data_IF_417875717896
#
_entry.id   IF_417875717896
#
_cell.length_a   1.000
_cell.length_b   1.000
_cell.length_c   1.000
_cell.angle_alpha   90.00
_cell.angle_beta   90.00
_cell.angle_gamma   90.00
#
_symmetry.space_group_name_H-M   'P 1'
#
loop_
_entity.id
_entity.type
_entity.pdbx_description
1 polymer ?
#
# COMPACT_ATOMS: atom_id res chain seq x y z
N UNK A 1 25.61 10.21 -10.74
CA UNK A 1 24.04 10.30 -10.88
C UNK A 1 23.88 9.58 -9.30
N UNK A 2 23.95 9.70 -8.18
CA UNK A 2 23.67 8.81 -7.27
C UNK A 2 22.39 8.72 -7.06
N UNK A 3 22.03 7.14 -6.87
CA UNK A 3 20.86 6.83 -6.60
C UNK A 3 20.17 6.74 -5.49
N UNK A 4 18.99 7.57 -5.92
CA UNK A 4 17.92 7.74 -5.10
C UNK A 4 17.55 6.95 -3.49
N UNK A 5 18.42 6.00 -2.94
CA UNK A 5 17.99 4.85 -2.30
C UNK A 5 17.07 5.59 -1.11
N UNK A 6 17.18 6.57 -0.49
CA UNK A 6 16.56 7.07 0.98
C UNK A 6 15.30 7.15 0.35
N UNK A 7 14.91 7.68 -0.52
CA UNK A 7 13.79 8.23 -1.30
C UNK A 7 12.66 6.62 -1.57
N UNK A 8 13.32 5.80 -2.55
CA UNK A 8 12.86 4.38 -2.43
C UNK A 8 12.09 3.48 -1.34
N UNK A 9 13.27 3.62 -0.26
CA UNK A 9 13.04 3.04 1.12
C UNK A 9 12.04 3.74 1.92
N UNK A 10 12.08 5.32 2.12
CA UNK A 10 10.63 6.05 2.66
C UNK A 10 9.23 6.05 1.80
N UNK A 11 9.73 5.64 0.62
CA UNK A 11 8.51 5.53 0.06
C UNK A 11 8.09 3.98 0.06
N UNK A 12 8.21 3.22 0.03
CA UNK A 12 7.99 1.99 -0.40
C UNK A 12 7.46 1.58 1.14
N UNK A 13 8.43 2.32 2.18
CA UNK A 13 8.11 1.77 3.93
C UNK A 13 6.48 2.23 4.17
N UNK A 14 6.02 4.04 3.05
CA UNK A 14 4.66 4.24 3.52
C UNK A 14 3.84 3.61 2.44
N UNK A 15 4.22 2.30 1.94
CA UNK A 15 3.10 1.41 0.70
C UNK A 15 1.89 1.11 2.06
N UNK A 16 1.72 0.44 3.31
CA UNK A 16 0.60 -0.12 3.85
C UNK A 16 -0.12 1.26 4.44
N UNK A 17 0.91 1.98 4.54
CA UNK A 17 -0.20 3.26 5.12
C UNK A 17 -0.98 3.68 4.01
N UNK A 18 -0.86 3.79 2.91
CA UNK A 18 -1.67 3.89 1.59
C UNK A 18 -2.66 2.98 1.51
N UNK A 19 -2.56 1.94 1.85
CA UNK A 19 -3.54 0.73 1.92
C UNK A 19 -4.28 0.94 2.89
N UNK A 20 -4.21 1.18 4.31
CA UNK A 20 -5.00 1.72 4.98
C UNK A 20 -6.06 3.11 4.77
N UNK A 21 -4.88 4.12 3.68
CA UNK A 21 -6.45 4.68 3.33
C UNK A 21 -7.23 4.34 2.38
N UNK A 22 -7.05 3.69 1.53
CA UNK A 22 -7.71 2.99 0.38
C UNK A 22 -9.03 1.97 0.87
N UNK A 23 -8.64 1.55 2.04
CA UNK A 23 -9.63 0.81 3.10
C UNK A 23 -10.91 1.99 3.57
N UNK A 24 -10.66 2.92 3.82
CA UNK A 24 -11.29 3.95 4.27
C UNK A 24 -11.71 4.08 2.98
N UNK A 25 -11.64 4.91 1.91
CA UNK A 25 -12.41 5.46 1.08
C UNK A 25 -13.22 4.28 0.29
N UNK A 26 -13.21 3.08 0.34
CA UNK A 26 -14.11 2.17 -0.05
C UNK A 26 -15.05 2.12 1.20
N UNK A 27 -14.58 1.90 2.67
CA UNK A 27 -16.16 2.16 3.93
C UNK A 27 -16.66 3.22 3.61
N UNK A 28 -16.13 4.38 3.60
CA UNK A 28 -16.91 5.55 3.33
C UNK A 28 -17.74 5.62 2.09
N UNK A 29 -17.11 5.32 1.13
CA UNK A 29 -18.45 5.10 0.17
C UNK A 29 -19.33 3.76 0.08
N UNK A 30 -19.20 2.87 0.98
CA UNK A 30 -20.16 2.16 0.80
C UNK A 30 -21.15 2.31 2.08
N UNK A 31 -20.83 3.03 3.17
CA UNK A 31 -21.26 3.56 4.14
C UNK A 31 -22.34 5.08 3.63
N UNK A 32 -21.99 5.61 2.17
CA UNK A 32 -22.55 6.44 2.17
C UNK A 32 -23.98 6.16 0.91
N UNK A 33 -23.28 5.15 0.17
CA UNK A 33 -24.27 4.19 -0.84
C UNK A 33 -25.08 3.28 0.15
N UNK A 34 -24.67 3.00 1.14
CA UNK A 34 -25.36 2.27 2.05
C UNK A 34 -26.31 3.14 2.89
N UNK A 35 -27.17 3.93 1.96
CA UNK A 35 -27.99 4.95 2.92
C UNK A 35 -29.12 4.26 4.11
N UNK A 36 -28.21 3.88 5.40
CA UNK A 36 -28.63 3.29 6.46
C UNK A 36 -27.94 3.90 7.37
N UNK A 37 -28.37 4.82 8.16
CA UNK A 37 -29.04 4.77 9.34
C UNK A 37 -28.90 6.00 9.79
N UNK A 38 -29.54 6.16 11.36
CA UNK A 38 -29.92 7.27 11.89
C UNK A 38 -29.00 8.59 12.21
N UNK A 39 -28.23 8.13 11.60
CA UNK A 39 -27.04 9.03 12.08
C UNK A 39 -26.65 10.42 11.32
N UNK A 40 -26.02 11.33 11.57
CA UNK A 40 -26.06 12.50 10.89
C UNK A 40 -24.59 12.64 10.34
N UNK A 41 -24.65 13.03 8.68
CA UNK A 41 -23.43 12.64 7.66
C UNK A 41 -22.60 13.23 8.19
N UNK A 42 -22.54 13.96 9.23
CA UNK A 42 -21.09 14.48 9.75
C UNK A 42 -20.68 13.49 11.31
N UNK A 43 -21.44 13.06 11.55
CA UNK A 43 -20.73 12.24 12.22
C UNK A 43 -20.37 10.47 11.89
N UNK A 44 -20.66 10.30 10.36
CA UNK A 44 -20.26 9.05 9.50
C UNK A 44 -18.86 9.62 8.82
N UNK A 45 -19.20 10.82 8.69
CA UNK A 45 -17.54 11.17 8.00
C UNK A 45 -16.56 11.18 9.63
N UNK A 46 -17.27 12.32 10.16
CA UNK A 46 -16.13 12.02 11.13
C UNK A 46 -15.38 10.78 12.07
N UNK A 47 -16.14 9.53 12.26
CA UNK A 47 -16.24 8.28 11.99
C UNK A 47 -15.62 7.48 11.59
N UNK A 48 -15.24 7.60 10.25
CA UNK A 48 -14.94 6.79 9.30
C UNK A 48 -13.23 7.86 9.12
N UNK A 49 -13.34 8.50 9.62
CA UNK A 49 -11.99 9.57 9.55
C UNK A 49 -10.97 8.93 10.41
N UNK A 50 -11.93 8.54 11.55
CA UNK A 50 -10.79 8.35 13.07
C UNK A 50 -10.47 6.34 12.66
N UNK A 51 -11.57 6.21 12.12
CA UNK A 51 -11.14 4.67 11.94
C UNK A 51 -10.36 4.41 10.73
N UNK A 52 -10.32 5.79 9.46
CA UNK A 52 -8.92 5.22 8.33
C UNK A 52 -7.39 5.66 8.76
N UNK A 53 -7.69 6.84 10.25
CA UNK A 53 -6.14 6.87 10.80
C UNK A 53 -5.71 5.84 11.53
N UNK A 54 -6.71 5.01 12.16
CA UNK A 54 -6.52 4.03 13.20
C UNK A 54 -6.02 2.96 11.99
N UNK A 55 -6.63 2.81 11.03
CA UNK A 55 -6.20 1.32 10.08
C UNK A 55 -5.00 1.96 9.27
N UNK A 56 -4.44 3.17 9.16
CA UNK A 56 -3.22 3.81 8.66
C UNK A 56 -2.40 3.36 9.53
N UNK A 57 -2.65 3.33 10.56
CA UNK A 57 -1.34 3.24 11.57
C UNK A 57 -1.27 1.91 11.82
N UNK A 58 -2.79 1.31 12.15
CA UNK A 58 -2.42 -0.58 12.49
C UNK A 58 -1.50 -1.15 11.42
N UNK A 59 -1.91 -0.63 10.07
CA UNK A 59 -1.05 -1.44 8.71
C UNK A 59 0.00 -1.13 8.39
N UNK A 60 0.49 0.04 9.12
CA UNK A 60 2.23 0.85 9.25
C UNK A 60 2.56 -0.05 10.12
N UNK A 61 1.91 -0.78 11.38
CA UNK A 61 2.90 -1.21 12.43
C UNK A 61 2.95 -2.74 12.43
N UNK A 62 1.67 -3.53 11.52
CA UNK A 62 1.40 -4.80 11.02
C UNK A 62 2.67 -5.34 10.13
N UNK A 63 2.09 -4.32 8.76
CA UNK A 63 3.13 -4.37 7.47
C UNK A 63 4.21 -3.50 7.33
N UNK A 64 5.10 -2.91 8.08
CA UNK A 64 5.79 -1.79 7.67
C UNK A 64 7.05 -2.80 7.92
N UNK A 65 7.23 -4.32 8.49
CA UNK A 65 8.34 -4.88 8.61
C UNK A 65 8.57 -5.62 7.23
N UNK A 66 7.63 -6.03 6.44
CA UNK A 66 7.56 -6.96 5.28
C UNK A 66 7.94 -5.71 4.43
N UNK A 67 7.47 -4.91 4.65
CA UNK A 67 7.22 -3.66 3.53
C UNK A 67 8.82 -3.28 3.83
N UNK A 68 9.40 -2.45 4.79
CA UNK A 68 10.84 -2.23 5.12
C UNK A 68 11.61 -3.33 4.22
N UNK A 69 11.41 -4.44 4.72
CA UNK A 69 12.07 -5.86 3.85
C UNK A 69 12.31 -6.11 2.14
N UNK A 70 11.20 -5.67 2.16
CA UNK A 70 11.18 -5.38 0.66
C UNK A 70 11.55 -4.61 0.15
N UNK A 71 11.80 -3.37 0.71
CA UNK A 71 12.19 -1.73 -0.27
C UNK A 71 13.26 -1.84 0.19
N UNK A 72 13.98 -2.56 1.17
CA UNK A 72 15.77 -2.84 1.17
C UNK A 72 16.35 -3.73 -0.05
N UNK A 73 15.35 -5.13 -0.19
CA UNK A 73 15.26 -5.66 -1.65
C UNK A 73 15.48 -4.63 -2.85
N UNK A 74 14.33 -3.99 -3.20
CA UNK A 74 14.14 -3.31 -4.43
C UNK A 74 15.62 -2.35 -4.49
N UNK A 75 15.78 -2.09 -3.09
CA UNK A 75 16.96 -0.52 -3.17
C UNK A 75 18.52 -1.35 -3.74
N UNK A 76 18.38 -2.82 -3.00
CA UNK A 76 20.09 -3.38 -3.13
C UNK A 76 19.92 -4.04 -4.93
N UNK A 77 18.99 -4.33 -5.20
CA UNK A 77 18.66 -4.83 -6.78
C UNK A 77 19.16 -3.82 -7.77
N UNK A 78 18.97 -2.46 -7.09
CA UNK A 78 18.75 -0.91 -7.91
C UNK A 78 17.84 -1.39 -8.60
N UNK A 79 16.88 -1.67 -8.82
CA UNK A 79 15.19 -1.10 -9.60
C UNK A 79 14.76 -0.09 -9.95
N UNK A 80 15.06 0.02 -11.17
CA UNK A 80 14.46 1.07 -12.23
C UNK A 80 13.57 1.18 -13.06
N UNK A 81 12.72 2.32 -13.96
CA UNK A 81 11.12 2.47 -13.90
C UNK A 81 11.45 1.43 -15.54
N UNK A 82 11.46 0.24 -15.39
CA UNK A 82 11.29 -0.77 -16.62
C UNK A 82 10.29 -1.32 -16.37
N UNK A 83 9.24 -1.59 -16.89
CA UNK A 83 7.60 -2.01 -17.07
C UNK A 83 8.22 -3.99 -16.36
N UNK A 84 8.98 -4.11 -16.77
CA UNK A 84 9.70 -5.68 -15.86
C UNK A 84 10.12 -5.45 -14.33
N UNK A 85 10.57 -4.40 -14.03
CA UNK A 85 11.05 -4.53 -13.16
C UNK A 85 9.35 -3.83 -12.10
N UNK A 86 8.91 -3.13 -12.46
CA UNK A 86 7.41 -2.80 -12.01
C UNK A 86 6.32 -4.08 -12.11
N UNK A 87 6.25 -4.90 -13.12
CA UNK A 87 5.61 -5.80 -12.67
C UNK A 87 5.75 -7.01 -11.69
N UNK A 88 7.41 -7.07 -11.48
CA UNK A 88 7.98 -7.84 -10.25
C UNK A 88 7.39 -6.96 -8.92
N UNK A 89 7.78 -6.13 -9.02
CA UNK A 89 7.56 -5.36 -7.69
C UNK A 89 5.75 -5.34 -6.94
N UNK A 90 4.95 -4.81 -8.57
CA UNK A 90 3.28 -5.78 -8.14
C UNK A 90 3.32 -7.13 -7.49
N UNK A 91 3.58 -8.10 -8.21
CA UNK A 91 3.54 -9.31 -7.89
C UNK A 91 4.27 -9.96 -6.48
N UNK A 92 5.81 -9.44 -6.05
CA UNK A 92 6.44 -9.36 -4.61
C UNK A 92 5.32 -8.98 -4.00
N UNK A 93 5.12 -7.44 -4.27
CA UNK A 93 3.77 -6.58 -3.12
C UNK A 93 2.64 -7.38 -3.10
N UNK A 94 2.10 -8.39 -3.95
CA UNK A 94 0.94 -8.87 -3.81
C UNK A 94 1.21 -10.34 -2.95
N UNK A 95 1.91 -10.63 -3.63
CA UNK A 95 2.74 -12.54 -2.65
C UNK A 95 2.96 -11.67 -1.07
N UNK A 96 3.60 -10.66 -0.96
CA UNK A 96 4.06 -10.42 0.64
C UNK A 96 2.88 -10.26 0.92
N UNK A 97 1.66 -9.13 0.83
CA UNK A 97 0.29 -8.85 1.47
C UNK A 97 -0.30 -10.70 1.79
N UNK A 98 -0.81 -11.67 0.86
CA UNK A 98 -0.96 -13.26 1.19
C UNK A 98 -0.19 -13.47 2.05
N UNK A 99 1.00 -13.84 2.14
CA UNK A 99 1.77 -14.14 3.09
C UNK A 99 1.66 -13.70 4.34
N UNK A 100 1.79 -12.33 4.39
CA UNK A 100 1.55 -11.91 5.98
C UNK A 100 -0.41 -11.51 6.32
N UNK A 101 -0.88 -12.10 5.60
CA UNK A 101 -2.59 -12.24 5.74
C UNK A 101 -2.80 -13.46 6.24
N UNK A 102 -1.94 -14.37 5.98
CA UNK A 102 -1.98 -15.70 6.70
C UNK A 102 -1.29 -15.55 8.03
N UNK A 103 -0.51 -14.51 8.26
CA UNK A 103 -0.02 -14.46 9.66
C UNK A 103 -0.92 -14.23 10.36
N UNK A 104 -1.18 -13.06 9.74
CA UNK A 104 -2.35 -12.16 10.87
C UNK A 104 -4.15 -12.59 10.69
N UNK A 105 -4.56 -12.83 11.97
CA UNK A 105 -5.56 -13.65 12.32
C UNK A 105 -6.89 -12.33 11.28
N UNK A 106 -6.76 -11.97 10.65
CA UNK A 106 -7.88 -10.84 10.18
C UNK A 106 -8.53 -11.87 8.61
N UNK A 107 -10.35 -11.40 8.48
CA UNK A 107 -10.62 -12.45 8.25
C UNK A 107 -11.03 -11.71 6.58
N UNK A 108 -10.09 -11.64 5.66
CA UNK A 108 -10.67 -11.10 4.60
C UNK A 108 -10.12 -11.85 3.37
N UNK A 109 -11.24 -11.44 2.11
CA UNK A 109 -10.52 -12.49 0.67
C UNK A 109 -8.98 -12.26 0.72
N UNK A 110 -8.28 -13.51 -0.05
CA UNK A 110 -7.11 -13.49 -0.30
C UNK A 110 -6.98 -12.67 -1.60
N UNK A 111 -8.05 -12.73 -2.41
CA UNK A 111 -7.88 -12.33 -3.85
C UNK A 111 -7.93 -10.53 -3.82
N UNK A 112 -9.23 -10.16 -2.08
CA UNK A 112 -8.72 -8.51 -2.16
C UNK A 112 -6.93 -8.61 -1.67
N UNK A 113 -6.67 -8.92 -0.15
CA UNK A 113 -5.52 -9.12 0.02
C UNK A 113 -4.46 -8.70 -1.23
N UNK A 114 -4.39 -9.33 -1.99
CA UNK A 114 -3.40 -9.54 -3.06
C UNK A 114 -3.07 -8.23 -4.24
N UNK A 115 -4.93 -7.65 -4.46
CA UNK A 115 -5.00 -6.69 -5.70
C UNK A 115 -4.44 -5.52 -4.67
N UNK A 116 -5.16 -5.47 -3.47
CA UNK A 116 -4.69 -4.32 -2.80
C UNK A 116 -2.93 -3.76 -2.39
N UNK A 117 -2.25 -5.36 -1.84
CA UNK A 117 -0.82 -5.14 -2.54
C UNK A 117 -0.22 -4.46 -3.33
N UNK A 118 -0.66 -5.76 -4.61
CA UNK A 118 -0.66 -5.30 -6.00
C UNK A 118 -0.93 -3.54 -6.30
N UNK A 119 -1.66 -2.96 -6.12
CA UNK A 119 -1.95 -1.98 -6.71
C UNK A 119 -1.02 -0.77 -6.06
N UNK A 120 -0.94 -1.13 -4.59
CA UNK A 120 -0.23 -0.07 -3.49
C UNK A 120 1.16 -0.05 -4.00
N UNK A 121 1.54 -0.93 -4.50
CA UNK A 121 3.23 -1.32 -4.90
C UNK A 121 3.30 -0.92 -5.88
N UNK A 122 2.10 -1.40 -7.14
CA UNK A 122 1.96 -0.53 -8.76
C UNK A 122 2.56 0.74 -8.16
N UNK A 123 1.27 1.91 -8.43
CA UNK A 123 1.52 3.65 -7.37
C UNK A 123 2.70 3.95 -6.92
N UNK A 124 3.29 2.88 -5.83
CA UNK A 124 4.29 3.45 -5.45
C UNK A 124 5.47 2.92 -6.37
N UNK A 125 5.63 2.08 -6.86
CA UNK A 125 6.50 1.97 -7.97
C UNK A 125 6.61 3.14 -9.27
N UNK A 126 5.60 3.27 -9.60
CA UNK A 126 4.89 4.40 -10.36
C UNK A 126 6.06 6.20 -9.78
N UNK A 127 5.67 6.04 -8.72
CA UNK A 127 5.63 7.50 -7.79
C UNK A 127 7.63 7.58 -7.67
N UNK A 128 7.88 6.59 -6.83
CA UNK A 128 8.91 6.06 -6.35
C UNK A 128 10.46 5.73 -7.39
N UNK A 129 10.13 4.87 -8.46
CA UNK A 129 11.29 4.82 -9.19
C UNK A 129 11.83 5.93 -10.37
N UNK A 130 12.95 5.95 -10.10
CA UNK A 130 13.85 6.84 -11.02
C UNK A 130 13.29 6.39 -12.64
N UNK A 131 13.75 6.96 -13.36
CA UNK A 131 13.53 6.81 -15.28
C UNK A 131 14.78 6.62 -14.67
N UNK A 132 14.92 4.95 -15.84
CA UNK A 132 15.74 4.75 -16.83
C UNK A 132 17.18 6.36 -17.32
N UNK A 133 17.56 6.77 -16.69
CA UNK A 133 18.73 7.94 -17.61
C UNK A 133 19.05 6.94 -18.77
N UNK A 134 18.53 7.70 -19.91
CA UNK A 134 18.84 7.10 -21.12
C UNK A 134 20.22 7.55 -21.26
N UNK A 135 21.13 6.49 -21.25
CA UNK A 135 22.72 6.44 -21.55
C UNK A 135 22.42 7.08 -22.80
N UNK A 136 22.80 8.39 -23.11
CA UNK A 136 23.44 9.20 -24.35
C UNK A 136 24.96 9.28 -24.24
#
# INVERSE_FOLDING_TARGET
MTYPFKRIVASFTLCPALAGVFIFGYFCTAELIGRTTSMSVVETVMGTFWFGILSAVTSMIFYGVPALGLSLVYACCRLHRCLLHVVIVCIAGGTVALLWGEVLPMETQPVVRFCLGAVTSWLMALHALPKQAAEE
#
